data_IF_191931939935
#
_entry.id   IF_191931939935
#
_cell.length_a   1.000
_cell.length_b   1.000
_cell.length_c   1.000
_cell.angle_alpha   90.00
_cell.angle_beta   90.00
_cell.angle_gamma   90.00
#
_symmetry.space_group_name_H-M   'P 1'
#
loop_
_entity.id
_entity.type
_entity.pdbx_description
1 polymer ?
#
# COMPACT_ATOMS: atom_id res chain seq x y z
N UNK A 1 -9.59 9.18 80.48
CA UNK A 1 -8.43 9.17 79.27
C UNK A 1 -8.96 8.20 77.82
N UNK A 2 -9.10 8.86 76.84
CA UNK A 2 -9.26 8.36 75.63
C UNK A 2 -8.34 7.93 74.51
N UNK A 3 -8.60 6.80 73.89
CA UNK A 3 -7.64 5.89 73.31
C UNK A 3 -7.81 6.74 71.74
N UNK A 4 -6.94 7.32 71.09
CA UNK A 4 -6.80 7.72 69.85
C UNK A 4 -6.92 6.06 69.10
N UNK A 5 -7.89 5.97 68.00
CA UNK A 5 -7.68 4.94 67.30
C UNK A 5 -6.90 5.83 65.55
N UNK A 6 -5.73 5.38 65.73
CA UNK A 6 -5.43 5.45 63.80
C UNK A 6 -5.92 4.87 62.94
N UNK A 7 -6.90 5.08 62.25
CA UNK A 7 -7.03 4.68 60.97
C UNK A 7 -6.49 4.76 59.78
N UNK A 8 -5.45 3.36 59.37
CA UNK A 8 -4.54 3.99 58.23
C UNK A 8 -5.67 3.52 56.84
N UNK A 9 -5.87 4.87 56.30
CA UNK A 9 -6.51 4.65 54.76
C UNK A 9 -5.90 3.65 53.64
N UNK A 10 -6.61 2.76 53.17
CA UNK A 10 -6.04 1.63 52.72
C UNK A 10 -6.03 2.75 50.84
N UNK A 11 -5.12 2.67 49.87
CA UNK A 11 -4.96 3.13 49.18
C UNK A 11 -5.69 2.49 47.59
N UNK A 12 -6.84 2.84 47.01
CA UNK A 12 -7.27 1.83 46.01
C UNK A 12 -6.37 2.47 45.07
N UNK A 13 -5.56 1.35 44.10
CA UNK A 13 -4.80 1.54 43.26
C UNK A 13 -5.92 0.98 41.96
N UNK A 14 -6.20 2.38 41.25
CA UNK A 14 -7.09 1.63 39.80
C UNK A 14 -6.01 1.19 38.54
N UNK A 15 -5.70 0.18 38.55
CA UNK A 15 -4.83 -0.05 37.76
C UNK A 15 -5.54 -0.49 36.35
N UNK A 16 -5.67 0.45 35.34
CA UNK A 16 -7.04 0.43 34.44
C UNK A 16 -5.38 -0.52 33.54
N UNK A 17 -6.65 -1.42 33.41
CA UNK A 17 -5.93 -2.23 32.12
C UNK A 17 -6.64 -1.95 30.99
N UNK A 18 -5.33 -0.97 30.33
CA UNK A 18 -5.31 -1.14 28.76
C UNK A 18 -5.24 -1.98 28.18
N UNK A 19 -6.58 -2.76 27.54
CA UNK A 19 -6.37 -3.25 26.69
C UNK A 19 -5.52 -2.92 25.36
N UNK A 20 -4.40 -3.88 24.88
CA UNK A 20 -3.89 -3.88 23.03
C UNK A 20 -4.95 -3.45 22.55
N UNK A 21 -5.67 -2.51 21.77
CA UNK A 21 -6.32 -2.61 20.51
C UNK A 21 -5.84 -3.57 19.21
N UNK A 22 -6.01 -4.90 19.45
CA UNK A 22 -5.56 -5.85 17.87
C UNK A 22 -5.65 -4.82 17.19
N UNK A 23 -5.28 -3.36 16.11
CA UNK A 23 -5.61 -3.13 14.90
C UNK A 23 -5.71 -4.25 13.90
N UNK A 24 -6.66 -5.32 13.50
CA UNK A 24 -7.30 -6.21 12.78
C UNK A 24 -6.46 -5.29 11.31
N UNK A 25 -5.94 -5.80 11.00
CA UNK A 25 -5.35 -5.05 9.42
C UNK A 25 -6.31 -5.47 8.58
N UNK A 26 -7.57 -4.78 8.53
CA UNK A 26 -8.24 -5.31 6.84
C UNK A 26 -7.36 -5.90 5.82
N UNK A 27 -6.93 -7.34 5.68
CA UNK A 27 -5.84 -7.75 4.57
C UNK A 27 -7.38 -7.69 3.40
N UNK A 28 -6.90 -6.50 2.39
CA UNK A 28 -8.01 -6.10 1.58
C UNK A 28 -6.98 -7.94 0.28
N UNK A 29 -8.02 -8.68 0.33
CA UNK A 29 -7.87 -9.82 -1.02
C UNK A 29 -7.96 -8.47 -2.72
N UNK A 30 -6.87 -8.52 -3.11
CA UNK A 30 -6.36 -8.15 -4.06
C UNK A 30 -6.27 -9.67 -5.25
N UNK A 31 -6.85 -9.46 -6.70
CA UNK A 31 -6.50 -10.16 -7.27
C UNK A 31 -6.23 -9.27 -9.00
N UNK A 32 -5.15 -9.89 -9.57
CA UNK A 32 -4.92 -9.46 -10.90
C UNK A 32 -6.26 -9.12 -11.98
N UNK A 33 -6.12 -8.45 -12.50
CA UNK A 33 -7.09 -7.79 -13.08
C UNK A 33 -8.74 -7.10 -12.05
N UNK A 34 -8.17 -7.15 -10.64
CA UNK A 34 -9.01 -6.27 -10.53
C UNK A 34 -9.34 -4.77 -10.47
N UNK A 35 -9.90 -3.66 -9.90
CA UNK A 35 -10.24 -1.84 -10.70
C UNK A 35 -9.84 -1.04 -9.08
N UNK A 36 -8.58 -0.84 -9.34
CA UNK A 36 -8.21 -0.21 -7.94
C UNK A 36 -8.02 1.88 -8.06
N UNK A 37 -8.94 2.58 -6.98
CA UNK A 37 -8.99 3.60 -7.26
C UNK A 37 -7.76 4.76 -6.46
N UNK A 38 -6.86 5.74 -7.40
CA UNK A 38 -6.30 6.56 -6.53
C UNK A 38 -7.24 7.61 -5.18
N UNK A 39 -7.05 7.20 -4.32
CA UNK A 39 -7.77 8.28 -3.66
C UNK A 39 -7.28 9.62 -3.35
N UNK A 40 -8.18 10.28 -2.76
CA UNK A 40 -7.71 12.01 -2.38
C UNK A 40 -5.99 11.67 -2.09
N UNK A 41 -5.26 12.69 -2.69
CA UNK A 41 -4.12 13.39 -2.40
C UNK A 41 -3.78 14.34 -1.18
N UNK A 42 -3.24 13.95 -0.39
CA UNK A 42 -3.16 14.65 0.97
C UNK A 42 -1.98 15.20 1.44
N UNK A 43 -0.75 14.93 0.76
CA UNK A 43 0.40 15.05 1.08
C UNK A 43 1.19 16.55 0.82
N UNK A 44 1.78 17.28 1.72
CA UNK A 44 2.62 18.66 1.55
C UNK A 44 3.06 19.01 0.60
N UNK A 45 3.91 17.86 -0.40
CA UNK A 45 4.62 17.40 -1.48
C UNK A 45 3.82 17.48 -2.54
N UNK A 46 2.51 17.69 -2.60
CA UNK A 46 1.77 17.55 -3.87
C UNK A 46 1.87 15.71 -4.73
N UNK A 47 2.38 14.88 -3.60
CA UNK A 47 2.86 13.63 -4.13
C UNK A 47 2.40 12.62 -3.45
N UNK A 48 2.17 11.18 -3.91
CA UNK A 48 1.64 10.33 -3.56
C UNK A 48 2.73 9.34 -2.36
N UNK A 49 2.79 9.30 -1.26
CA UNK A 49 3.97 8.74 -0.62
C UNK A 49 4.53 7.21 -1.05
N UNK A 50 3.26 6.37 -0.97
CA UNK A 50 3.44 4.88 -1.47
C UNK A 50 3.27 4.18 -2.94
N UNK A 51 3.00 5.64 -3.65
CA UNK A 51 2.95 5.45 -5.11
C UNK A 51 3.42 5.62 -5.95
N UNK A 52 4.46 5.20 -7.07
CA UNK A 52 5.25 5.49 -7.90
C UNK A 52 4.77 5.68 -9.19
N UNK A 53 4.66 6.20 -10.22
CA UNK A 53 4.76 6.17 -11.45
C UNK A 53 6.26 6.04 -12.32
N UNK A 54 6.03 4.41 -13.12
CA UNK A 54 7.03 3.96 -13.62
C UNK A 54 6.61 4.14 -15.22
N UNK A 55 7.71 4.69 -15.97
CA UNK A 55 7.21 5.23 -17.41
C UNK A 55 8.78 3.98 -18.16
N UNK A 56 8.19 3.09 -18.84
CA UNK A 56 8.75 2.83 -19.60
C UNK A 56 9.71 3.93 -21.18
N UNK A 57 11.12 3.75 -21.10
CA UNK A 57 11.64 5.03 -21.59
C UNK A 57 12.04 4.02 -22.88
N UNK A 58 12.37 2.78 -22.78
CA UNK A 58 12.81 1.79 -24.31
C UNK A 58 12.03 0.79 -24.32
N UNK A 59 11.16 0.44 -25.64
CA UNK A 59 10.37 -0.04 -26.57
C UNK A 59 10.71 -1.52 -26.37
N UNK A 60 9.81 -2.82 -25.50
CA UNK A 60 10.04 -3.68 -25.30
C UNK A 60 10.62 -4.71 -26.35
N UNK A 61 11.45 -5.64 -25.60
CA UNK A 61 11.83 -7.06 -26.21
C UNK A 61 10.04 -7.50 -27.41
N UNK A 62 10.83 -7.53 -28.82
CA UNK A 62 9.63 -8.34 -29.54
C UNK A 62 8.90 -9.24 -29.50
N UNK A 63 10.01 -10.49 -28.28
CA UNK A 63 9.37 -11.52 -28.26
C UNK A 63 8.46 -11.71 -26.76
N UNK A 64 8.75 -10.69 -25.87
CA UNK A 64 8.07 -10.49 -24.92
C UNK A 64 6.23 -10.25 -24.56
N UNK A 65 5.32 -11.42 -24.32
CA UNK A 65 4.28 -11.44 -24.09
C UNK A 65 3.55 -11.11 -22.51
N UNK A 66 2.28 -10.62 -22.74
CA UNK A 66 1.60 -9.99 -21.64
C UNK A 66 0.53 -10.31 -21.51
N UNK A 67 -0.19 -11.14 -20.80
CA UNK A 67 -1.73 -11.48 -20.58
C UNK A 67 -2.27 -10.83 -19.70
N UNK A 68 -2.83 -9.27 -20.38
CA UNK A 68 -3.57 -8.18 -19.70
C UNK A 68 -4.39 -9.36 -18.37
N UNK A 69 -5.32 -10.08 -18.64
CA UNK A 69 -6.61 -11.06 -17.96
C UNK A 69 -5.74 -11.14 -16.72
N UNK A 70 -4.84 -12.45 -16.94
CA UNK A 70 -3.99 -13.21 -15.75
C UNK A 70 -2.88 -12.38 -15.52
N UNK A 71 -2.10 -11.44 -16.06
CA UNK A 71 -1.13 -11.03 -15.72
C UNK A 71 0.79 -11.83 -15.58
N UNK A 72 0.18 -12.74 -16.30
CA UNK A 72 1.01 -14.10 -17.03
C UNK A 72 2.47 -12.55 -17.67
N UNK A 73 3.26 -12.96 -17.73
CA UNK A 73 4.61 -12.73 -18.74
C UNK A 73 4.44 -11.02 -18.51
N UNK A 74 3.87 -10.08 -17.10
CA UNK A 74 4.18 -9.35 -17.49
C UNK A 74 5.47 -8.19 -17.02
N UNK A 75 6.03 -8.78 -15.70
CA UNK A 75 7.45 -8.89 -14.99
C UNK A 75 7.89 -8.58 -16.46
N UNK A 76 8.35 -9.73 -17.22
CA UNK A 76 9.57 -10.06 -18.14
C UNK A 76 9.08 -8.84 -20.05
N UNK A 77 7.91 -8.83 -19.77
CA UNK A 77 7.32 -7.32 -20.42
C UNK A 77 7.67 -6.52 -20.20
N UNK A 78 6.74 -6.23 -19.08
CA UNK A 78 7.67 -4.58 -18.82
C UNK A 78 8.88 -4.09 -18.32
N UNK A 79 9.41 -4.61 -17.48
CA UNK A 79 11.31 -5.04 -16.87
C UNK A 79 12.48 -5.13 -18.04
N UNK A 80 11.86 -5.51 -19.13
CA UNK A 80 12.79 -5.50 -19.89
C UNK A 80 13.22 -4.36 -20.66
N UNK A 81 14.55 -3.43 -20.36
CA UNK A 81 14.50 -2.04 -21.13
C UNK A 81 14.71 -1.43 -20.20
N UNK A 82 15.15 -0.01 -20.59
CA UNK A 82 15.28 1.40 -19.09
C UNK A 82 13.82 1.75 -18.61
N UNK A 83 13.87 1.97 -17.79
CA UNK A 83 12.46 2.28 -16.98
C UNK A 83 12.64 3.90 -15.83
N UNK A 84 12.59 4.90 -16.28
CA UNK A 84 12.15 6.04 -15.36
C UNK A 84 11.09 5.91 -14.26
N UNK A 85 11.41 6.39 -13.05
CA UNK A 85 10.39 5.87 -11.61
C UNK A 85 10.72 7.72 -10.76
N UNK A 86 9.47 7.88 -10.40
CA UNK A 86 9.55 8.97 -9.75
C UNK A 86 8.27 8.85 -8.89
N UNK A 87 8.15 9.58 -7.97
CA UNK A 87 6.48 9.66 -7.03
C UNK A 87 5.39 9.80 -8.14
N UNK A 88 4.31 9.65 -7.82
CA UNK A 88 2.91 9.88 -8.39
C UNK A 88 2.24 11.08 -8.11
N UNK A 89 2.62 12.29 -9.01
CA UNK A 89 1.76 13.75 -8.28
C UNK A 89 -0.06 13.79 -8.13
N UNK A 90 -0.30 14.57 -7.13
CA UNK A 90 -1.22 14.12 -6.69
C UNK A 90 -2.66 14.79 -7.99
N UNK A 91 -1.75 15.24 -9.04
CA UNK A 91 -2.46 15.53 -9.95
C UNK A 91 -3.73 14.34 -10.86
N UNK A 92 -3.09 13.48 -10.39
CA UNK A 92 -3.75 11.95 -10.87
C UNK A 92 -4.70 11.10 -9.96
N UNK A 93 -5.33 11.94 -8.67
CA UNK A 93 -5.90 11.82 -7.64
C UNK A 93 -7.13 11.61 -8.39
N UNK A 94 -8.40 9.94 -7.82
CA UNK A 94 -9.01 9.43 -7.93
C UNK A 94 -9.58 9.07 -9.98
N UNK A 95 -7.80 8.74 -10.45
CA UNK A 95 -8.10 8.18 -11.20
C UNK A 95 -7.89 6.60 -11.10
N UNK A 96 -8.87 5.75 -11.92
CA UNK A 96 -9.26 4.28 -11.93
C UNK A 96 -8.12 3.83 -12.38
N UNK A 97 -7.05 2.56 -12.02
CA UNK A 97 -6.26 1.76 -12.61
C UNK A 97 -6.27 -0.26 -12.55
N UNK A 98 -6.28 -0.99 -13.34
CA UNK A 98 -6.34 -2.51 -13.31
C UNK A 98 -4.95 -3.04 -12.65
N UNK A 99 -4.73 -3.92 -12.13
CA UNK A 99 -4.00 -4.58 -11.25
C UNK A 99 -3.22 -5.65 -12.48
N UNK A 100 -2.24 -4.96 -12.84
CA UNK A 100 -1.66 -5.53 -13.81
C UNK A 100 -0.58 -6.90 -13.03
N UNK A 101 -0.15 -6.93 -11.92
CA UNK A 101 0.75 -7.92 -11.57
C UNK A 101 0.73 -7.73 -9.62
N UNK A 102 0.93 -8.64 -9.13
CA UNK A 102 1.08 -8.37 -7.44
C UNK A 102 2.26 -9.12 -7.38
N UNK A 103 3.08 -8.57 -6.08
CA UNK A 103 4.39 -9.59 -6.34
C UNK A 103 4.47 -9.00 -4.33
N UNK A 104 5.28 -10.40 -4.51
CA UNK A 104 5.47 -10.18 -2.30
C UNK A 104 6.78 -10.41 -2.11
N UNK A 105 7.53 -9.28 -1.53
CA UNK A 105 8.71 -9.07 -1.31
C UNK A 105 9.01 -9.77 0.30
N UNK A 106 9.47 -10.88 0.66
CA UNK A 106 10.17 -11.05 1.63
C UNK A 106 10.90 -10.14 2.22
N UNK A 107 10.60 -9.86 3.56
CA UNK A 107 11.53 -8.64 4.45
C UNK A 107 12.51 -9.39 5.81
N UNK A 108 13.97 -9.09 5.76
CA UNK A 108 14.72 -9.40 6.84
C UNK A 108 13.76 -9.69 8.18
N UNK A 109 12.72 -8.82 8.65
CA UNK A 109 11.67 -9.17 9.82
C UNK A 109 10.81 -10.20 10.06
N UNK A 110 10.81 -11.09 8.58
CA UNK A 110 9.78 -12.23 8.62
C UNK A 110 8.70 -11.63 8.18
N UNK A 111 8.55 -10.21 7.71
CA UNK A 111 7.13 -9.63 7.17
C UNK A 111 7.48 -9.82 5.19
N UNK A 112 5.92 -9.47 5.09
CA UNK A 112 6.05 -9.29 3.61
C UNK A 112 5.66 -7.92 3.02
N UNK A 113 6.79 -7.44 2.14
CA UNK A 113 5.90 -5.98 1.76
C UNK A 113 5.41 -6.83 0.63
N UNK A 114 4.04 -6.48 0.19
CA UNK A 114 3.06 -6.47 -0.88
C UNK A 114 3.12 -5.34 -2.08
N UNK A 115 3.38 -5.89 -3.17
CA UNK A 115 3.74 -4.54 -4.07
C UNK A 115 2.29 -4.86 -5.15
N UNK A 116 1.67 -3.74 -5.41
CA UNK A 116 0.57 -3.91 -7.18
C UNK A 116 1.58 -3.24 -8.05
N UNK A 117 1.30 -3.54 -9.05
CA UNK A 117 1.99 -3.14 -10.20
C UNK A 117 0.48 -2.61 -10.62
N UNK A 118 0.18 -1.15 -10.88
CA UNK A 118 -1.09 -0.76 -11.60
C UNK A 118 -0.79 -0.31 -13.30
N UNK A 119 -1.48 -0.69 -14.33
CA UNK A 119 -1.77 -0.66 -15.26
C UNK A 119 -2.39 0.90 -15.71
N UNK A 120 -1.73 2.00 -16.27
CA UNK A 120 -2.44 3.30 -16.13
C UNK A 120 -1.79 4.53 -17.34
N UNK A 121 -2.89 4.81 -17.15
CA UNK A 121 -2.81 6.10 -18.49
C UNK A 121 -2.60 5.15 -20.19
N UNK A 122 -1.51 4.66 -20.12
CA UNK A 122 -0.97 4.03 -21.63
C UNK A 122 -0.22 2.26 -21.37
N UNK A 123 0.35 1.49 -22.15
CA UNK A 123 0.79 0.32 -22.18
C UNK A 123 2.49 0.36 -21.55
N UNK A 124 2.77 1.79 -21.66
CA UNK A 124 4.30 2.44 -21.11
C UNK A 124 4.22 2.68 -19.41
N UNK A 125 3.00 2.88 -19.26
CA UNK A 125 3.13 3.59 -17.63
C UNK A 125 2.23 2.54 -16.72
N UNK A 126 3.18 2.26 -15.85
CA UNK A 126 2.52 1.64 -14.87
C UNK A 126 2.94 2.12 -13.12
N UNK A 127 2.08 2.25 -12.78
CA UNK A 127 1.96 2.28 -10.61
C UNK A 127 2.60 1.59 -10.25
N UNK A 128 3.90 1.77 -9.39
CA UNK A 128 4.18 0.60 -8.33
C UNK A 128 4.01 1.07 -7.08
N UNK A 129 2.70 0.24 -6.17
CA UNK A 129 2.12 0.58 -5.09
C UNK A 129 2.56 -0.03 -3.96
N UNK A 130 2.97 0.48 -2.94
CA UNK A 130 2.89 -0.20 -1.53
C UNK A 130 1.77 -0.22 -1.01
N UNK A 131 0.82 -1.78 -1.68
CA UNK A 131 -0.55 -1.42 -1.27
C UNK A 131 -0.72 -1.41 0.25
N UNK A 132 -0.19 -2.01 1.21
CA UNK A 132 -0.95 -2.08 2.42
C UNK A 132 -0.58 -0.48 2.99
N UNK A 133 0.46 0.11 2.98
CA UNK A 133 0.66 1.45 3.14
C UNK A 133 0.16 2.47 2.34
N UNK A 134 -0.51 2.18 1.37
CA UNK A 134 -1.18 3.08 0.24
C UNK A 134 -3.06 2.76 0.89
N UNK A 135 -3.17 1.50 1.37
CA UNK A 135 -4.73 1.16 1.63
C UNK A 135 -4.65 2.04 3.27
N UNK A 136 -3.66 1.92 4.33
CA UNK A 136 -4.14 2.62 4.99
C UNK A 136 -3.49 4.22 4.99
N UNK A 137 -2.97 5.05 4.42
CA UNK A 137 -3.01 6.31 4.25
C UNK A 137 -4.25 6.75 3.31
N UNK A 138 -5.45 5.88 2.82
CA UNK A 138 -6.03 6.14 1.96
C UNK A 138 -5.76 6.45 0.71
N UNK A 139 -4.62 6.34 0.42
CA UNK A 139 -3.79 6.88 -1.01
C UNK A 139 -4.38 5.92 -2.24
N UNK A 140 -5.08 4.60 -1.72
CA UNK A 140 -5.53 3.47 -2.37
C UNK A 140 -6.41 2.80 -1.82
N UNK A 141 -7.68 3.22 -2.80
CA UNK A 141 -8.75 2.07 -2.48
C UNK A 141 -9.21 1.06 -3.47
N UNK A 142 -10.08 0.29 -3.08
CA UNK A 142 -10.91 -0.73 -3.71
C UNK A 142 -12.40 -0.53 -4.35
N UNK A 143 -12.04 -0.44 -5.67
CA UNK A 143 -13.52 0.38 -6.25
C UNK A 143 -14.54 -0.72 -5.65
#
# INVERSE_FOLDING_TARGET
>A
MRYTTLLIGFGIALFSFVKPANAQVKEVQLTVGDSLTLGPCTGENFEYAHVDILIKTRFPDSTATYNKETGEGFYKWYFTGDIDSRRLPCSFQRMKFRIAAIHNYPQPDGTTRTVVFGQFIDDATVLWIEINEAVKSGEVTAG
#
